data_IF_786971213571
#
_entry.id   IF_786971213571
#
_cell.length_a   1.000
_cell.length_b   1.000
_cell.length_c   1.000
_cell.angle_alpha   90.00
_cell.angle_beta   90.00
_cell.angle_gamma   90.00
#
_symmetry.space_group_name_H-M   'P 1'
#
loop_
_entity.id
_entity.type
_entity.pdbx_description
1 polymer ?
#
# COMPACT_ATOMS: atom_id res chain seq x y z
N UNK A 1 8.88 -29.75 4.37
CA UNK A 1 8.22 -29.50 2.85
C UNK A 1 7.32 -28.61 2.84
N UNK A 2 7.66 -27.31 3.15
CA UNK A 2 6.90 -26.29 3.66
C UNK A 2 7.11 -24.99 2.48
N UNK A 3 7.33 -24.70 1.43
CA UNK A 3 7.23 -23.98 0.22
C UNK A 3 6.63 -23.83 -0.98
N UNK A 4 5.23 -24.05 -0.79
CA UNK A 4 4.67 -24.47 -1.86
C UNK A 4 3.09 -23.44 -1.91
N UNK A 5 2.75 -22.53 -0.60
CA UNK A 5 1.67 -21.75 -0.49
C UNK A 5 2.06 -20.29 -1.22
N UNK A 6 2.89 -19.88 -0.48
CA UNK A 6 3.18 -18.32 -0.65
C UNK A 6 3.39 -17.91 -1.59
N UNK A 7 3.35 -18.48 -3.02
CA UNK A 7 3.49 -18.41 -4.52
C UNK A 7 2.34 -18.24 -5.27
N UNK A 8 1.23 -18.89 -4.99
CA UNK A 8 0.07 -18.91 -5.34
C UNK A 8 -0.84 -17.66 -4.69
N UNK A 9 -0.74 -17.17 -3.77
CA UNK A 9 -0.76 -15.91 -3.43
C UNK A 9 -0.11 -14.48 -4.12
N UNK A 10 0.65 -14.84 -3.99
CA UNK A 10 1.48 -13.31 -4.74
C UNK A 10 0.92 -13.18 -5.94
N UNK A 11 1.28 -14.31 -6.40
CA UNK A 11 0.37 -14.00 -8.23
C UNK A 11 -1.01 -14.14 -8.16
N UNK A 12 -1.83 -14.27 -7.36
CA UNK A 12 -2.95 -13.64 -7.37
C UNK A 12 -3.71 -12.13 -7.31
N UNK A 13 -2.31 -11.55 -5.96
CA UNK A 13 -2.28 -9.82 -5.65
C UNK A 13 -2.06 -9.68 -6.84
N UNK A 14 -0.56 -9.64 -7.42
CA UNK A 14 0.07 -9.24 -8.34
C UNK A 14 -0.71 -9.10 -9.87
N UNK A 15 -1.41 -10.18 -10.18
CA UNK A 15 -2.22 -10.03 -10.98
C UNK A 15 -3.85 -9.23 -10.74
N UNK A 16 -4.31 -9.05 -9.90
CA UNK A 16 -5.49 -8.16 -9.30
C UNK A 16 -4.86 -6.86 -9.26
N UNK A 17 -3.54 -6.70 -8.36
CA UNK A 17 -2.65 -4.90 -8.45
C UNK A 17 -2.74 -4.36 -10.21
N UNK A 18 -2.17 -5.14 -10.74
CA UNK A 18 -1.99 -5.14 -12.46
C UNK A 18 -3.25 -4.76 -12.82
N UNK A 19 -4.70 -5.37 -12.68
CA UNK A 19 -5.97 -4.53 -13.02
C UNK A 19 -6.33 -3.43 -12.96
N UNK A 20 -5.89 -2.95 -11.47
CA UNK A 20 -5.67 -1.38 -11.08
C UNK A 20 -4.61 -0.34 -11.39
N UNK A 21 -3.23 -1.28 -11.76
CA UNK A 21 -2.61 -0.19 -12.42
C UNK A 21 -2.95 0.51 -13.64
N UNK A 22 -4.04 -0.01 -14.22
CA UNK A 22 -4.75 0.08 -15.42
C UNK A 22 -5.89 1.83 -15.04
N UNK A 23 -5.91 1.44 -14.01
CA UNK A 23 -6.98 3.21 -13.15
C UNK A 23 -6.11 3.64 -12.11
N UNK A 24 -5.00 4.61 -13.05
CA UNK A 24 -4.21 5.95 -12.72
C UNK A 24 -3.29 5.51 -11.31
N UNK A 25 -3.30 4.68 -10.35
CA UNK A 25 -2.47 4.40 -8.99
C UNK A 25 -0.99 3.67 -9.81
N UNK A 26 -0.31 4.35 -8.97
CA UNK A 26 1.58 4.40 -9.32
C UNK A 26 1.75 3.01 -8.42
N UNK A 27 2.78 2.20 -9.05
CA UNK A 27 3.07 1.26 -7.78
C UNK A 27 4.39 1.72 -7.82
N UNK A 28 4.96 2.17 -6.08
CA UNK A 28 6.36 2.39 -5.70
C UNK A 28 6.78 0.96 -5.13
N UNK A 29 8.15 1.42 -5.12
CA UNK A 29 9.32 0.51 -4.53
C UNK A 29 9.44 0.82 -3.48
N UNK A 30 10.02 -0.28 -2.23
CA UNK A 30 9.81 0.13 -0.59
C UNK A 30 10.47 1.86 -0.47
N UNK A 31 12.02 1.25 -1.50
CA UNK A 31 12.64 2.35 -1.44
C UNK A 31 12.18 3.72 -1.63
N UNK A 32 11.32 4.22 -2.48
CA UNK A 32 10.58 5.09 -2.88
C UNK A 32 9.59 5.50 -1.57
N UNK A 33 8.81 4.66 -1.05
CA UNK A 33 8.10 5.01 -0.02
C UNK A 33 8.61 6.11 1.00
N UNK A 34 10.29 4.82 1.57
CA UNK A 34 10.77 5.25 2.49
C UNK A 34 11.73 6.83 1.97
N UNK A 35 11.66 6.93 0.98
CA UNK A 35 11.94 8.55 0.51
C UNK A 35 10.92 9.90 0.59
N UNK A 36 9.58 9.24 0.13
CA UNK A 36 8.45 10.03 0.77
C UNK A 36 7.98 10.24 1.94
N UNK A 37 8.46 9.37 2.51
CA UNK A 37 8.22 9.11 4.25
C UNK A 37 9.68 9.63 4.75
N UNK A 38 10.51 10.34 4.50
CA UNK A 38 11.68 11.11 5.12
C UNK A 38 12.15 9.64 6.16
N UNK A 39 12.21 8.40 5.72
CA UNK A 39 13.03 7.09 6.87
C UNK A 39 11.68 6.63 7.30
N UNK A 40 10.24 7.23 7.59
CA UNK A 40 9.20 6.84 8.46
C UNK A 40 9.42 7.91 9.44
N UNK A 41 9.82 9.47 9.59
CA UNK A 41 10.01 10.28 10.87
C UNK A 41 9.01 10.42 11.17
N UNK A 42 8.09 10.86 10.45
CA UNK A 42 6.79 11.56 10.94
C UNK A 42 5.67 10.75 10.94
N UNK A 43 5.51 10.17 12.15
CA UNK A 43 3.85 9.04 12.50
C UNK A 43 2.86 10.45 12.52
N UNK A 44 2.01 9.65 12.12
CA UNK A 44 0.68 10.52 11.99
C UNK A 44 -0.05 9.46 12.64
N UNK A 45 -0.20 8.41 13.18
CA UNK A 45 -1.16 7.44 13.98
C UNK A 45 -0.69 6.00 13.62
N UNK A 46 -1.20 5.22 14.61
CA UNK A 46 -1.00 3.86 14.52
C UNK A 46 -2.08 3.07 14.46
N UNK A 47 -2.80 2.28 14.17
CA UNK A 47 -3.54 1.23 14.30
C UNK A 47 -3.92 0.25 14.21
N UNK A 48 -4.30 -0.94 14.47
CA UNK A 48 -4.63 -2.65 14.84
C UNK A 48 -4.00 -2.83 13.05
N UNK A 49 -3.90 -2.59 12.01
CA UNK A 49 -3.27 -3.23 10.80
C UNK A 49 -2.03 -2.37 10.39
N UNK A 50 -1.45 -1.58 11.06
CA UNK A 50 -0.44 -1.09 10.49
C UNK A 50 0.02 0.72 10.99
N UNK A 51 1.18 1.28 10.82
CA UNK A 51 1.34 2.69 11.01
C UNK A 51 1.18 3.49 9.75
N UNK A 52 0.51 4.71 10.13
CA UNK A 52 0.26 5.97 9.26
C UNK A 52 1.88 6.84 9.35
N UNK A 53 2.05 6.94 8.14
CA UNK A 53 3.15 8.41 8.44
C UNK A 53 3.07 9.08 7.14
N UNK A 54 3.45 10.81 7.77
CA UNK A 54 3.26 11.78 6.84
C UNK A 54 4.42 11.65 5.86
N UNK A 55 4.15 11.77 4.61
CA UNK A 55 5.44 11.53 3.37
C UNK A 55 5.04 13.20 2.69
N UNK A 56 6.16 13.59 1.70
CA UNK A 56 5.84 14.29 0.39
C UNK A 56 6.46 13.81 -0.62
N UNK A 57 5.38 14.08 -1.72
CA UNK A 57 5.88 13.70 -3.15
C UNK A 57 6.91 14.80 -3.87
N UNK A 58 7.22 14.30 -5.08
CA UNK A 58 8.14 15.33 -5.78
C UNK A 58 7.86 16.17 -6.00
N UNK A 59 6.25 15.98 -6.19
CA UNK A 59 5.83 17.44 -6.61
C UNK A 59 5.20 18.19 -5.43
N UNK A 60 5.84 18.46 -3.86
CA UNK A 60 5.41 19.10 -3.33
C UNK A 60 4.01 18.62 -2.43
N UNK A 61 3.57 17.79 -3.00
CA UNK A 61 1.83 17.27 -2.54
C UNK A 61 2.41 16.70 -1.07
N UNK A 62 1.60 16.86 -0.40
CA UNK A 62 1.64 16.23 1.30
C UNK A 62 0.81 14.56 1.13
N UNK A 63 1.43 13.54 1.57
CA UNK A 63 0.51 12.36 1.47
C UNK A 63 0.84 11.65 2.88
N UNK A 64 -0.13 10.72 3.25
CA UNK A 64 -0.59 9.78 4.42
C UNK A 64 -0.18 8.29 4.01
N UNK A 65 1.24 7.97 3.98
CA UNK A 65 1.26 6.36 3.92
C UNK A 65 1.35 6.01 4.78
N UNK A 66 0.25 4.59 4.53
CA UNK A 66 0.45 3.36 6.05
C UNK A 66 0.84 2.44 5.23
N UNK A 67 1.70 1.92 6.37
CA UNK A 67 2.77 0.74 6.43
C UNK A 67 2.13 -0.26 7.07
N UNK A 68 1.63 -1.37 6.47
CA UNK A 68 0.85 -2.48 7.07
C UNK A 68 1.74 -3.48 7.84
N UNK A 69 1.25 -3.59 8.43
CA UNK A 69 2.22 -5.13 9.46
C UNK A 69 1.48 -6.62 9.22
N UNK A 70 2.60 -7.09 8.68
CA UNK A 70 2.64 -8.22 8.07
C UNK A 70 1.79 -9.52 8.82
N UNK A 71 2.16 -9.14 9.97
CA UNK A 71 1.70 -10.23 11.26
C UNK A 71 -0.09 -10.21 11.37
N UNK A 72 -0.54 -9.51 10.61
CA UNK A 72 -2.15 -9.28 10.86
C UNK A 72 -3.20 -9.62 9.52
N UNK A 73 -1.96 -8.89 8.57
CA UNK A 73 -3.17 -8.91 7.09
C UNK A 73 -2.24 -10.16 6.30
N UNK A 74 -3.61 -10.73 6.17
CA UNK A 74 -3.69 -11.70 4.84
C UNK A 74 -3.31 -11.24 3.58
N UNK A 75 -3.19 -11.74 2.71
CA UNK A 75 -2.87 -11.45 1.41
C UNK A 75 -3.89 -10.42 0.56
N UNK A 76 -5.05 -11.27 1.13
CA UNK A 76 -6.41 -10.94 0.29
C UNK A 76 -6.90 -9.83 1.30
N UNK A 77 -7.12 -9.58 2.79
CA UNK A 77 -7.21 -7.81 3.58
C UNK A 77 -6.93 -6.99 2.33
N UNK A 78 -5.39 -7.13 2.27
CA UNK A 78 -4.75 -6.01 1.10
C UNK A 78 -5.41 -5.98 -0.20
N UNK A 79 -5.86 -6.89 -0.89
CA UNK A 79 -6.30 -7.01 -1.70
C UNK A 79 -7.88 -6.16 -1.92
N UNK A 80 -9.07 -6.68 -0.91
CA UNK A 80 -9.93 -6.22 -0.24
C UNK A 80 -9.98 -4.50 -0.50
N UNK A 81 -8.96 -4.14 0.32
CA UNK A 81 -8.43 -2.53 0.90
C UNK A 81 -8.59 -1.69 -0.16
N UNK A 82 -7.14 -2.41 -1.19
CA UNK A 82 -6.79 -1.88 -2.66
C UNK A 82 -8.20 -1.00 -3.65
N UNK A 83 -9.06 -2.96 -3.24
CA UNK A 83 -10.47 -2.90 -4.33
C UNK A 83 -11.39 -1.75 -3.99
N UNK A 84 -11.70 -1.94 -3.30
CA UNK A 84 -12.76 -1.01 -2.17
C UNK A 84 -12.05 0.42 -2.31
N UNK A 85 -10.62 0.77 -2.02
CA UNK A 85 -10.78 2.68 -2.05
C UNK A 85 -10.44 2.51 -3.27
N UNK A 86 -9.97 1.84 -4.42
CA UNK A 86 -9.72 2.02 -5.67
C UNK A 86 -10.84 2.79 -6.24
N UNK A 87 -11.59 2.24 -6.31
CA UNK A 87 -13.47 2.32 -6.63
C UNK A 87 -14.46 3.59 -6.17
N UNK A 88 -13.54 3.98 -4.91
CA UNK A 88 -14.44 5.50 -4.38
C UNK A 88 -13.62 6.44 -3.96
N UNK A 89 -13.88 6.79 -5.22
CA UNK A 89 -13.59 8.51 -5.11
C UNK A 89 -14.57 9.33 -4.98
N UNK A 90 -15.04 10.05 -3.68
CA UNK A 90 -16.00 10.55 -3.28
C UNK A 90 -15.30 11.81 -2.53
N UNK A 91 -15.83 13.05 -2.64
CA UNK A 91 -15.06 14.26 -1.89
C UNK A 91 -14.61 14.19 -0.56
N UNK A 92 -15.34 13.24 -0.54
CA UNK A 92 -14.73 13.21 1.76
C UNK A 92 -14.21 11.57 1.94
N UNK A 93 -13.49 11.22 0.34
CA UNK A 93 -12.84 9.57 1.10
C UNK A 93 -11.32 9.95 0.11
N UNK A 94 -10.61 9.41 0.94
CA UNK A 94 -9.02 10.01 0.66
C UNK A 94 -8.83 8.99 -0.57
N UNK A 95 -8.40 9.93 -1.73
CA UNK A 95 -8.21 9.34 -2.60
C UNK A 95 -6.68 8.66 -2.51
N UNK A 96 -6.51 6.73 -3.04
CA UNK A 96 -5.55 6.14 -2.99
C UNK A 96 -4.57 6.95 -4.28
N UNK A 97 -3.74 7.16 -4.01
CA UNK A 97 -2.56 7.33 -4.85
C UNK A 97 -1.50 6.12 -5.57
N UNK A 98 -0.87 5.56 -4.84
CA UNK A 98 -0.24 4.33 -4.95
C UNK A 98 -0.55 3.43 -3.79
N UNK A 99 0.57 2.08 -4.13
CA UNK A 99 0.99 1.52 -3.41
C UNK A 99 2.38 0.38 -3.61
N UNK A 100 2.83 -0.10 -2.57
CA UNK A 100 4.17 -0.54 -2.81
C UNK A 100 3.73 -1.93 -2.04
N UNK A 101 4.60 -2.99 -2.85
CA UNK A 101 4.31 -4.86 -2.23
C UNK A 101 5.42 -5.35 -3.09
N UNK A 102 6.43 -5.22 -1.98
CA UNK A 102 7.46 -5.66 -2.07
C UNK A 102 7.90 -6.94 -0.93
N UNK A 103 7.97 -8.54 -1.44
CA UNK A 103 7.72 -9.56 -0.61
C UNK A 103 6.72 -9.18 0.27
N UNK A 104 6.86 -9.12 1.84
CA UNK A 104 6.25 -8.90 3.13
C UNK A 104 5.85 -7.47 2.94
N UNK A 105 6.87 -6.54 2.39
CA UNK A 105 6.66 -4.76 2.85
C UNK A 105 5.40 -4.83 1.85
N UNK A 106 4.72 -3.93 2.83
CA UNK A 106 3.22 -3.73 2.24
C UNK A 106 2.88 -1.95 2.69
N UNK A 107 2.70 -0.76 1.52
CA UNK A 107 2.61 0.16 1.96
C UNK A 107 0.90 0.58 0.85
N UNK A 108 0.25 1.62 1.37
CA UNK A 108 -0.25 2.78 0.62
C UNK A 108 -0.36 3.96 0.92
N UNK A 109 -0.47 4.92 -0.21
CA UNK A 109 -0.01 6.48 -0.22
C UNK A 109 -1.02 7.17 -0.91
#
# INVERSE_FOLDING_TARGET
MFEKESSKEVVNIESFLKRYSSTSLKRYKYLEVKKITNSFSDKLGQGGYGAVYKGSLNDGRLVAVKILNDAKSNGEEFVNEVASIGRTSHVNIVSLLGFCSEGCRRARL
#
